data_IF_142560770791
#
_entry.id   IF_142560770791
#
_cell.length_a   1.000
_cell.length_b   1.000
_cell.length_c   1.000
_cell.angle_alpha   90.00
_cell.angle_beta   90.00
_cell.angle_gamma   90.00
#
_symmetry.space_group_name_H-M   'P 1'
#
loop_
_entity.id
_entity.type
_entity.pdbx_description
1 polymer ?
#
# COMPACT_ATOMS: atom_id res chain seq x y z
N UNK A 1 -7.34 19.73 -1.19
CA UNK A 1 -7.20 20.05 -3.17
C UNK A 1 -8.86 19.86 -3.14
N UNK A 2 -8.92 20.45 -4.37
CA UNK A 2 -9.81 20.03 -5.25
C UNK A 2 -9.91 19.02 -6.23
N UNK A 3 -10.96 18.15 -6.77
CA UNK A 3 -11.10 16.98 -6.94
C UNK A 3 -12.07 17.02 -8.37
N UNK A 4 -12.17 16.27 -9.03
CA UNK A 4 -13.40 15.95 -9.70
C UNK A 4 -14.71 16.03 -9.17
N UNK A 5 -15.93 16.70 -10.00
CA UNK A 5 -17.19 17.11 -9.19
C UNK A 5 -17.74 15.71 -9.83
N UNK A 6 -19.00 15.72 -8.40
CA UNK A 6 -20.25 14.67 -8.65
C UNK A 6 -21.32 15.72 -8.93
N UNK A 7 -22.30 14.77 -9.11
CA UNK A 7 -23.90 15.27 -9.51
C UNK A 7 -24.52 14.55 -8.61
N UNK A 8 -25.05 14.67 -7.02
CA UNK A 8 -25.54 13.91 -6.48
C UNK A 8 -27.02 13.80 -6.47
N UNK A 9 -27.95 13.38 -6.68
CA UNK A 9 -29.60 13.16 -6.33
C UNK A 9 -29.62 13.95 -4.97
N UNK A 10 -30.84 15.60 -6.01
CA UNK A 10 -31.45 16.32 -5.03
C UNK A 10 -30.56 17.53 -4.90
N UNK A 11 -29.48 17.60 -4.81
CA UNK A 11 -28.46 18.73 -5.23
C UNK A 11 -28.03 19.05 -6.15
N UNK A 12 -27.05 20.68 -6.48
CA UNK A 12 -26.62 20.80 -7.51
C UNK A 12 -25.02 19.99 -7.37
N UNK A 13 -24.78 19.75 -8.67
CA UNK A 13 -23.39 19.05 -8.74
C UNK A 13 -22.33 20.54 -8.22
N UNK A 14 -21.65 19.39 -7.45
CA UNK A 14 -20.21 20.22 -6.65
C UNK A 14 -19.15 19.17 -6.53
N UNK A 15 -17.93 20.04 -6.28
CA UNK A 15 -16.41 19.47 -6.64
C UNK A 15 -16.38 18.62 -5.44
N UNK A 16 -15.78 17.40 -5.12
CA UNK A 16 -15.18 16.87 -4.49
C UNK A 16 -14.04 17.36 -3.68
N UNK A 17 -13.36 16.81 -2.54
CA UNK A 17 -12.08 17.19 -2.20
C UNK A 17 -11.15 16.48 -1.63
N UNK A 18 -9.39 16.66 -1.26
CA UNK A 18 -8.72 16.17 0.54
C UNK A 18 -8.49 16.59 0.69
N UNK A 19 -8.00 16.07 1.90
CA UNK A 19 -7.06 17.20 2.91
C UNK A 19 -5.85 16.38 3.72
N UNK A 20 -4.69 17.26 3.86
CA UNK A 20 -3.85 16.40 3.90
C UNK A 20 -2.90 17.89 5.25
N UNK A 21 -2.89 17.07 6.48
CA UNK A 21 -2.12 18.40 7.34
C UNK A 21 -0.84 17.66 7.86
N UNK A 22 0.57 18.27 8.14
CA UNK A 22 1.36 18.20 8.29
C UNK A 22 1.74 19.18 9.92
N UNK A 23 3.24 19.12 10.29
CA UNK A 23 3.62 19.91 10.98
C UNK A 23 4.99 20.90 10.26
N UNK A 24 4.99 21.82 11.14
CA UNK A 24 5.93 23.17 10.25
C UNK A 24 5.75 23.17 8.27
N UNK A 25 6.85 23.01 7.58
CA UNK A 25 6.59 23.67 5.98
C UNK A 25 6.62 22.63 4.99
N UNK A 26 6.40 21.29 5.33
CA UNK A 26 6.58 20.07 4.76
C UNK A 26 5.43 19.92 3.96
N UNK A 27 5.29 20.95 2.59
CA UNK A 27 4.25 20.56 2.08
C UNK A 27 3.55 19.49 0.91
N UNK A 28 5.03 19.14 0.55
CA UNK A 28 5.03 17.76 -0.59
C UNK A 28 4.33 16.89 0.38
N UNK A 29 4.58 16.64 2.03
CA UNK A 29 3.24 15.63 2.65
C UNK A 29 2.12 15.77 2.64
N UNK A 30 1.66 17.33 2.61
CA UNK A 30 0.46 17.77 2.95
C UNK A 30 -0.53 17.30 1.83
N UNK A 31 0.05 17.83 0.39
CA UNK A 31 -0.07 17.64 -0.66
C UNK A 31 -0.01 15.73 -1.01
N UNK A 32 0.80 15.16 -0.84
CA UNK A 32 0.32 13.99 -0.84
C UNK A 32 -0.73 12.90 0.07
N UNK A 33 -0.64 13.63 1.17
CA UNK A 33 -1.60 13.50 1.79
C UNK A 33 -3.32 13.44 1.55
N UNK A 34 -3.41 14.70 1.11
CA UNK A 34 -4.64 15.06 0.39
C UNK A 34 -4.67 14.71 -0.81
N UNK A 35 -3.65 14.19 -1.60
CA UNK A 35 -4.05 13.36 -3.04
C UNK A 35 -4.83 12.10 -2.64
N UNK A 36 -3.76 10.94 -1.30
CA UNK A 36 -4.32 9.78 -1.25
C UNK A 36 -5.31 9.93 -0.38
N UNK A 37 -6.06 10.82 0.62
CA UNK A 37 -7.13 10.95 1.18
C UNK A 37 -8.54 10.69 0.37
N UNK A 38 -8.21 11.54 -0.79
CA UNK A 38 -9.51 11.43 -1.92
C UNK A 38 -9.13 10.67 -2.40
N UNK A 39 -8.38 9.49 -3.19
CA UNK A 39 -7.97 8.49 -3.60
C UNK A 39 -8.95 7.26 -2.75
N UNK A 40 -8.87 7.36 -1.49
CA UNK A 40 -9.29 6.38 -0.25
C UNK A 40 -10.67 6.64 -0.12
N UNK A 41 -11.22 7.78 -0.56
CA UNK A 41 -12.50 8.10 -0.57
C UNK A 41 -13.75 7.58 -1.70
N UNK A 42 -12.94 6.15 -2.09
CA UNK A 42 -13.70 5.83 -3.88
C UNK A 42 -14.61 5.15 -2.95
N UNK A 43 -14.58 4.60 -2.27
CA UNK A 43 -16.19 3.55 -1.57
C UNK A 43 -17.17 4.50 -1.15
N UNK A 44 -17.18 5.27 -0.85
CA UNK A 44 -17.73 6.66 -0.25
C UNK A 44 -18.70 7.15 -1.48
N UNK A 45 -17.63 7.71 -2.53
CA UNK A 45 -18.63 7.84 -3.94
C UNK A 45 -18.85 6.55 -4.49
N UNK A 46 -18.71 5.15 -4.20
CA UNK A 46 -19.08 4.50 -5.12
C UNK A 46 -17.98 4.41 -6.49
N UNK A 47 -16.65 4.32 -6.49
CA UNK A 47 -15.88 4.70 -7.49
C UNK A 47 -14.84 3.23 -6.93
N UNK A 48 -15.28 2.10 -8.65
CA UNK A 48 -14.36 1.24 -9.09
C UNK A 48 -12.67 1.77 -8.59
N UNK A 49 -12.28 1.06 -7.59
CA UNK A 49 -10.68 1.16 -7.48
C UNK A 49 -10.00 0.46 -8.84
N UNK A 50 -9.43 1.74 -9.61
CA UNK A 50 -8.25 1.17 -10.45
C UNK A 50 -7.02 1.35 -11.04
N UNK A 51 -6.47 1.64 -9.40
CA UNK A 51 -4.77 1.80 -9.43
C UNK A 51 -4.76 1.21 -7.66
N UNK A 52 -3.63 1.34 -7.17
CA UNK A 52 -2.79 0.96 -6.00
C UNK A 52 -3.19 1.96 -4.84
N UNK A 53 -3.38 3.44 -5.38
CA UNK A 53 -3.87 4.24 -4.99
C UNK A 53 -4.94 4.49 -3.91
N UNK A 54 -5.85 3.78 -4.78
CA UNK A 54 -7.54 3.66 -4.44
C UNK A 54 -7.81 2.03 -3.74
N UNK A 55 -6.98 1.34 -3.79
CA UNK A 55 -6.80 0.18 -3.22
C UNK A 55 -6.41 0.29 -1.12
N UNK A 56 -7.17 0.51 -0.31
CA UNK A 56 -7.23 0.93 0.91
C UNK A 56 -6.31 -0.04 2.03
N UNK A 57 -6.31 -1.10 1.61
CA UNK A 57 -5.70 -2.09 2.57
C UNK A 57 -4.08 -2.32 1.80
N UNK A 58 -3.46 -2.04 0.50
CA UNK A 58 -2.61 -1.82 -0.02
C UNK A 58 -1.99 -1.04 0.44
N UNK A 59 -2.48 0.03 0.38
CA UNK A 59 -1.72 1.78 0.79
C UNK A 59 -1.48 1.50 2.44
N UNK A 60 -2.36 1.01 2.97
CA UNK A 60 -2.58 1.35 4.76
C UNK A 60 -1.63 0.48 5.72
N UNK A 61 -1.41 -0.54 4.57
CA UNK A 61 -0.43 -1.67 5.38
C UNK A 61 0.98 -1.44 4.64
N UNK A 62 0.99 -0.90 3.93
CA UNK A 62 2.70 -0.35 3.47
C UNK A 62 2.86 0.66 3.98
N UNK A 63 2.08 1.82 4.29
CA UNK A 63 2.40 3.54 4.64
C UNK A 63 3.30 3.67 5.59
N UNK A 64 3.73 3.04 6.89
CA UNK A 64 4.38 3.34 8.21
C UNK A 64 5.44 2.86 7.65
N UNK A 65 6.97 3.61 7.42
CA UNK A 65 8.35 3.18 7.46
C UNK A 65 8.70 2.53 8.89
N UNK A 66 7.88 2.62 9.71
CA UNK A 66 8.78 2.18 11.24
C UNK A 66 8.45 0.62 11.34
N UNK A 67 7.03 0.24 10.40
CA UNK A 67 6.40 -0.86 10.46
C UNK A 67 7.64 -1.85 8.91
N UNK A 68 7.52 -1.15 7.88
CA UNK A 68 7.75 -1.13 6.55
C UNK A 68 9.46 -1.50 6.70
N UNK A 69 10.19 -0.55 7.20
CA UNK A 69 11.40 -0.46 7.28
C UNK A 69 12.01 -1.48 8.26
N UNK A 70 11.18 -1.56 9.53
CA UNK A 70 11.84 -2.49 10.98
C UNK A 70 11.62 -4.23 9.51
N UNK A 71 9.97 -4.72 9.46
CA UNK A 71 10.16 -5.79 8.30
C UNK A 71 11.46 -5.91 7.59
N UNK A 72 11.51 -4.93 6.12
CA UNK A 72 13.02 -5.22 5.83
C UNK A 72 14.45 -5.45 6.20
N UNK A 73 14.58 -4.56 7.24
CA UNK A 73 15.69 -4.56 8.25
C UNK A 73 15.86 -6.23 8.81
N UNK A 74 14.56 -7.00 9.19
CA UNK A 74 14.66 -8.02 9.68
C UNK A 74 15.46 -8.98 9.08
N UNK A 75 15.18 -9.28 8.09
CA UNK A 75 16.27 -10.09 7.26
C UNK A 75 17.86 -10.41 7.44
N UNK A 76 18.06 -9.35 7.98
CA UNK A 76 19.88 -9.65 8.46
C UNK A 76 19.82 -10.06 9.73
N UNK A 77 18.77 -10.47 10.22
CA UNK A 77 19.06 -10.94 11.39
C UNK A 77 19.06 -12.66 11.42
N UNK A 78 19.48 -13.55 11.97
CA UNK A 78 19.75 -14.71 11.85
C UNK A 78 18.56 -15.88 11.06
N UNK A 79 18.30 -16.08 9.67
CA UNK A 79 17.54 -17.49 9.47
C UNK A 79 17.91 -18.63 8.80
N UNK A 80 19.33 -19.07 9.45
CA UNK A 80 19.76 -20.21 8.84
C UNK A 80 18.65 -21.58 9.56
N UNK A 81 18.22 -21.45 10.45
CA UNK A 81 16.98 -22.68 10.87
C UNK A 81 16.15 -22.98 9.87
N UNK A 82 15.49 -21.75 9.61
CA UNK A 82 14.32 -21.58 8.22
C UNK A 82 15.04 -22.20 6.46
N UNK A 83 16.28 -21.41 6.49
CA UNK A 83 17.03 -21.59 5.35
C UNK A 83 17.44 -23.20 5.21
N UNK A 84 17.96 -23.77 6.68
CA UNK A 84 18.31 -25.16 6.59
C UNK A 84 16.88 -25.89 5.94
N UNK A 85 16.04 -25.33 6.58
CA UNK A 85 14.52 -26.36 6.11
C UNK A 85 14.11 -26.05 4.76
N UNK A 86 14.61 -25.21 3.87
CA UNK A 86 13.98 -25.25 2.50
C UNK A 86 15.28 -25.69 2.02
N UNK A 87 16.61 -25.62 2.37
CA UNK A 87 17.45 -26.35 1.62
C UNK A 87 17.49 -28.12 1.85
N UNK A 88 16.95 -28.86 2.69
CA UNK A 88 17.12 -29.86 2.70
C UNK A 88 15.76 -29.95 2.11
N UNK A 89 14.39 -29.51 1.66
CA UNK A 89 13.74 -30.01 0.67
C UNK A 89 14.22 -29.49 -0.89
N UNK A 90 15.00 -28.70 -1.11
CA UNK A 90 15.61 -28.31 -2.37
C UNK A 90 16.52 -29.75 -2.86
N UNK A 91 17.23 -30.11 -1.57
CA UNK A 91 18.65 -31.27 -1.70
C UNK A 91 17.32 -32.58 -2.17
N UNK A 92 16.21 -32.75 -1.45
CA UNK A 92 15.76 -33.99 -1.99
C UNK A 92 15.04 -33.97 -3.45
N UNK A 93 14.30 -32.53 -3.79
CA UNK A 93 13.77 -32.87 -5.04
C UNK A 93 14.82 -32.49 -6.12
N UNK A 94 16.64 -32.43 -5.92
CA UNK A 94 17.23 -32.48 -6.48
C UNK A 94 17.52 -34.37 -6.92
N UNK A 95 17.84 -34.54 -6.44
CA UNK A 95 18.18 -36.37 -5.52
C UNK A 95 16.58 -37.07 -6.48
N UNK A 96 15.52 -36.71 -6.44
CA UNK A 96 14.51 -37.58 -6.94
C UNK A 96 14.60 -36.71 -8.44
N UNK A 97 15.15 -35.43 -9.06
CA UNK A 97 14.92 -35.69 -10.43
C UNK A 97 16.24 -36.37 -10.78
N UNK A 98 16.06 -37.45 -11.25
CA UNK A 98 17.38 -38.28 -12.35
C UNK A 98 17.38 -38.01 -13.17
N UNK A 99 18.51 -37.10 -13.54
CA UNK A 99 19.15 -36.66 -14.77
C UNK A 99 20.15 -37.65 -15.14
N UNK A 100 19.41 -38.47 -16.21
CA UNK A 100 20.03 -39.68 -16.41
C UNK A 100 21.22 -39.23 -17.68
#
# INVERSE_FOLDING_TARGET
>A
MVNGFIDPPGEPPHFTRGYGLVFGMSERKAMAMALVDRALQAPEYGEHATGPAQDEEFVLAHADNVEAAGFVSHLKLPHYVDFQAELELLKRLQQEQNHG
#
